data_IF_113770781131
#
_entry.id   IF_113770781131
#
_cell.length_a   1.000
_cell.length_b   1.000
_cell.length_c   1.000
_cell.angle_alpha   90.00
_cell.angle_beta   90.00
_cell.angle_gamma   90.00
#
_symmetry.space_group_name_H-M   'P 1'
#
loop_
_entity.id
_entity.type
_entity.pdbx_description
1 polymer ?
#
# COMPACT_ATOMS: atom_id res chain seq x y z
N UNK A 1 -9.94 -34.52 -13.78
CA UNK A 1 -8.57 -33.44 -14.46
C UNK A 1 -8.60 -32.85 -13.17
N UNK A 2 -7.19 -33.41 -12.45
CA UNK A 2 -6.67 -32.69 -11.20
C UNK A 2 -6.31 -31.47 -11.07
N UNK A 3 -6.56 -30.52 -10.42
CA UNK A 3 -5.85 -29.02 -9.87
C UNK A 3 -4.54 -29.42 -9.94
N UNK A 4 -3.69 -28.52 -10.09
CA UNK A 4 -2.34 -28.57 -9.95
C UNK A 4 -2.34 -28.29 -8.50
N UNK A 5 -1.41 -29.45 -7.95
CA UNK A 5 -1.85 -28.93 -5.83
C UNK A 5 -0.59 -27.92 -6.43
N UNK A 6 -0.35 -26.53 -6.18
CA UNK A 6 0.54 -25.81 -5.90
C UNK A 6 1.15 -26.43 -4.55
N UNK A 7 2.51 -26.89 -4.73
CA UNK A 7 3.37 -27.59 -3.57
C UNK A 7 3.70 -26.38 -2.57
N UNK A 8 3.29 -26.15 -1.34
CA UNK A 8 3.34 -24.47 -0.68
C UNK A 8 4.85 -25.10 -0.13
N UNK A 9 5.85 -24.86 -0.62
CA UNK A 9 7.10 -24.88 -0.41
C UNK A 9 7.34 -23.29 0.64
N UNK A 10 7.27 -23.93 1.78
CA UNK A 10 7.63 -22.77 2.82
C UNK A 10 9.20 -22.39 2.32
N UNK A 11 9.17 -21.74 1.82
CA UNK A 11 10.91 -20.97 1.37
C UNK A 11 10.45 -19.44 0.86
N UNK A 12 11.48 -18.62 2.11
CA UNK A 12 11.62 -17.39 1.55
C UNK A 12 12.22 -16.97 -0.04
N UNK A 13 11.88 -17.65 -0.99
CA UNK A 13 12.59 -17.87 -2.35
C UNK A 13 12.47 -16.24 -2.60
N UNK A 14 13.47 -15.46 -2.94
CA UNK A 14 13.83 -14.24 -3.35
C UNK A 14 13.98 -14.46 -5.02
N UNK A 15 12.61 -14.47 -5.89
CA UNK A 15 12.36 -14.39 -7.18
C UNK A 15 13.38 -13.56 -7.83
N UNK A 16 14.48 -14.14 -8.28
CA UNK A 16 15.42 -12.97 -8.89
C UNK A 16 15.42 -13.00 -10.26
N UNK A 17 14.64 -14.05 -10.62
CA UNK A 17 14.24 -14.14 -12.58
C UNK A 17 13.01 -12.76 -12.43
N UNK A 18 12.20 -12.31 -11.70
CA UNK A 18 11.38 -11.08 -11.90
C UNK A 18 11.93 -10.25 -11.04
N UNK A 19 12.93 -10.02 -10.81
CA UNK A 19 13.46 -9.08 -10.39
C UNK A 19 13.70 -7.79 -11.50
N UNK A 20 12.99 -6.41 -11.04
CA UNK A 20 13.35 -5.44 -12.08
C UNK A 20 13.20 -4.27 -11.31
N UNK A 21 14.28 -4.02 -11.10
CA UNK A 21 14.96 -2.84 -10.36
C UNK A 21 14.86 -1.45 -10.81
N UNK A 22 15.07 -1.90 -12.54
CA UNK A 22 14.72 -0.30 -13.22
C UNK A 22 13.22 0.45 -13.18
N UNK A 23 11.95 -0.71 -13.04
CA UNK A 23 11.03 -0.34 -12.61
C UNK A 23 10.48 0.24 -11.45
N UNK A 24 11.49 -0.71 -10.53
CA UNK A 24 10.85 0.06 -9.05
C UNK A 24 11.28 1.71 -8.83
N UNK A 25 12.62 1.57 -9.60
CA UNK A 25 13.28 2.82 -9.37
C UNK A 25 12.92 4.17 -10.18
N UNK A 26 11.89 3.56 -11.23
CA UNK A 26 11.10 4.55 -11.99
C UNK A 26 9.70 5.06 -10.83
N UNK A 27 9.20 3.89 -10.60
CA UNK A 27 7.71 4.12 -9.95
C UNK A 27 8.30 4.51 -8.57
N UNK A 28 9.53 4.49 -8.04
CA UNK A 28 9.68 5.40 -6.46
C UNK A 28 9.72 7.40 -6.87
N UNK A 29 10.42 6.99 -8.04
CA UNK A 29 10.56 9.02 -8.22
C UNK A 29 9.30 9.60 -8.82
N UNK A 30 8.38 8.57 -9.25
CA UNK A 30 7.04 9.04 -9.92
C UNK A 30 6.08 9.61 -8.56
N UNK A 31 6.53 7.89 -7.86
CA UNK A 31 5.58 8.43 -6.06
C UNK A 31 6.29 9.68 -5.32
N UNK A 32 7.91 9.67 -5.15
CA UNK A 32 8.54 10.88 -4.54
C UNK A 32 8.24 12.46 -5.23
N UNK A 33 8.24 12.80 -6.43
CA UNK A 33 7.62 13.64 -7.72
C UNK A 33 6.16 13.74 -7.10
N UNK A 34 5.17 13.31 -7.11
CA UNK A 34 3.61 12.85 -6.62
C UNK A 34 3.29 13.47 -5.20
N UNK A 35 4.58 13.19 -4.15
CA UNK A 35 4.47 14.02 -2.67
C UNK A 35 4.84 15.49 -2.50
N UNK A 36 5.83 15.22 -3.56
CA UNK A 36 6.27 16.74 -3.78
C UNK A 36 5.47 17.27 -4.04
N UNK A 37 5.15 17.44 -5.49
CA UNK A 37 3.58 18.25 -5.70
C UNK A 37 2.65 18.51 -4.64
N UNK A 38 2.21 17.69 -4.13
CA UNK A 38 1.04 17.62 -3.55
C UNK A 38 1.92 18.50 -2.14
N UNK A 39 3.01 18.36 -1.10
CA UNK A 39 3.61 18.87 -0.55
C UNK A 39 4.00 20.57 -0.87
N UNK A 40 3.62 20.97 -2.35
CA UNK A 40 3.75 22.20 -2.81
C UNK A 40 2.42 22.45 -2.81
N UNK A 41 1.39 22.30 -3.27
CA UNK A 41 0.16 22.61 -3.47
C UNK A 41 -0.80 22.84 -2.24
N UNK A 42 -0.33 22.09 -0.61
CA UNK A 42 -1.18 21.81 -0.36
C UNK A 42 -0.65 22.43 1.62
N UNK A 43 1.07 22.11 1.57
CA UNK A 43 1.88 22.90 2.63
C UNK A 43 1.75 22.02 3.64
N UNK A 44 1.57 20.87 3.62
CA UNK A 44 1.35 19.78 4.12
C UNK A 44 1.82 18.40 3.70
N UNK A 45 2.79 18.00 4.95
CA UNK A 45 2.84 16.18 4.35
C UNK A 45 1.75 15.41 5.38
N UNK A 46 0.72 14.70 3.74
CA UNK A 46 0.22 13.86 4.63
C UNK A 46 -0.03 12.62 3.55
N UNK A 47 0.25 11.43 4.50
CA UNK A 47 -0.44 10.06 3.97
C UNK A 47 -1.68 9.94 3.52
N UNK A 48 -2.12 9.19 2.51
CA UNK A 48 -3.39 8.83 1.99
C UNK A 48 -4.28 8.78 2.48
N UNK A 49 -4.12 7.98 4.03
CA UNK A 49 -5.30 8.63 5.16
C UNK A 49 -5.03 9.67 5.83
N UNK A 50 -4.32 10.26 5.72
CA UNK A 50 -4.29 11.48 6.45
C UNK A 50 -5.09 12.62 5.40
N UNK A 51 -4.91 12.19 4.11
CA UNK A 51 -5.54 12.80 2.89
C UNK A 51 -6.89 12.49 2.60
N UNK A 52 -7.20 11.16 2.80
CA UNK A 52 -8.53 11.00 2.61
C UNK A 52 -9.31 11.48 4.57
N UNK A 53 -8.64 11.79 5.35
CA UNK A 53 -9.62 12.29 6.43
C UNK A 53 -9.80 13.69 6.23
N UNK A 54 -8.65 14.76 5.81
CA UNK A 54 -8.56 15.75 5.43
C UNK A 54 -10.15 15.90 4.38
N UNK A 55 -10.12 15.07 3.55
CA UNK A 55 -11.40 15.14 2.31
C UNK A 55 -12.57 15.04 2.95
N UNK A 56 -12.72 14.13 3.50
CA UNK A 56 -14.20 13.74 4.25
C UNK A 56 -14.16 14.44 5.21
N UNK A 57 -13.90 14.71 6.37
CA UNK A 57 -14.06 15.03 7.53
C UNK A 57 -13.58 16.55 8.17
N UNK A 58 -12.44 16.94 8.03
CA UNK A 58 -12.30 18.50 7.87
C UNK A 58 -12.13 19.39 7.05
N UNK A 59 -12.37 19.03 5.65
CA UNK A 59 -13.11 19.56 4.52
C UNK A 59 -11.79 20.42 4.12
N UNK A 60 -10.30 20.45 5.39
CA UNK A 60 -9.41 21.57 4.74
C UNK A 60 -8.60 21.12 3.51
N UNK A 61 -8.71 22.15 2.48
CA UNK A 61 -8.44 21.82 1.10
C UNK A 61 -8.68 20.57 0.60
N UNK A 62 -10.38 20.56 0.40
CA UNK A 62 -10.74 19.50 -0.42
C UNK A 62 -10.92 19.09 -1.44
N UNK A 63 -10.89 20.19 -2.09
CA UNK A 63 -10.90 20.34 -3.46
C UNK A 63 -9.72 19.15 -4.13
N UNK A 64 -8.14 19.88 -3.39
CA UNK A 64 -7.18 19.20 -3.97
C UNK A 64 -6.64 17.26 -3.12
N UNK A 65 -7.36 17.68 -2.23
CA UNK A 65 -7.44 16.27 -1.96
C UNK A 65 -8.44 15.21 -2.19
N UNK A 66 -9.23 15.62 -2.87
CA UNK A 66 -10.65 14.77 -3.92
C UNK A 66 -9.51 14.46 -4.97
N UNK A 67 -8.97 15.21 -5.50
CA UNK A 67 -8.44 15.20 -6.91
C UNK A 67 -6.78 14.23 -6.95
N UNK A 68 -6.13 14.33 -5.76
CA UNK A 68 -5.10 13.15 -5.31
C UNK A 68 -5.90 12.39 -5.18
N UNK A 69 -7.44 11.67 -4.44
CA UNK A 69 -8.04 10.46 -4.06
C UNK A 69 -8.12 9.72 -5.66
N UNK A 70 -8.84 11.08 -6.40
CA UNK A 70 -9.07 10.38 -7.89
C UNK A 70 -8.57 10.09 -8.73
N UNK A 71 -6.92 11.02 -8.67
CA UNK A 71 -5.59 10.42 -9.44
C UNK A 71 -5.32 9.23 -8.93
N UNK A 72 -4.99 8.87 -7.43
CA UNK A 72 -5.05 7.50 -7.05
C UNK A 72 -5.88 6.31 -7.35
N UNK A 73 -7.46 6.36 -7.73
CA UNK A 73 -7.93 5.37 -8.21
C UNK A 73 -7.68 5.07 -9.89
N UNK A 74 -8.17 6.37 -10.52
CA UNK A 74 -7.60 6.35 -12.01
C UNK A 74 -6.31 5.69 -12.89
N UNK A 75 -5.25 5.86 -11.62
CA UNK A 75 -4.32 5.38 -12.51
C UNK A 75 -3.46 4.46 -12.41
N UNK A 76 -4.52 3.35 -11.33
CA UNK A 76 -3.90 1.81 -12.18
C UNK A 76 -5.42 1.75 -13.42
N UNK A 77 -6.07 2.37 -13.50
CA UNK A 77 -6.96 2.10 -14.80
C UNK A 77 -6.85 2.63 -16.24
N UNK A 78 -5.81 3.72 -15.77
CA UNK A 78 -5.37 4.08 -17.32
C UNK A 78 -4.01 3.28 -17.69
N UNK A 79 -2.79 2.97 -16.57
CA UNK A 79 -1.89 1.99 -16.93
C UNK A 79 -2.44 0.42 -17.46
N UNK A 80 -3.58 0.20 -16.88
CA UNK A 80 -3.92 -1.11 -17.74
C UNK A 80 -4.32 -0.97 -18.83
N UNK A 81 -4.76 0.49 -20.08
CA UNK A 81 -5.30 0.77 -21.14
C UNK A 81 -4.30 0.99 -21.71
N UNK A 82 -3.33 1.12 -20.77
CA UNK A 82 -1.45 1.29 -22.33
C UNK A 82 -0.71 0.41 -21.86
N UNK A 83 -0.67 -0.88 -20.71
CA UNK A 83 -0.39 -2.19 -21.13
C UNK A 83 -1.11 -3.12 -20.78
N UNK A 84 -1.26 -4.03 -22.43
CA UNK A 84 -2.00 -4.61 -22.56
C UNK A 84 -1.71 -5.99 -21.51
N UNK A 85 -0.49 -5.91 -20.83
CA UNK A 85 -0.10 -7.02 -19.93
C UNK A 85 -0.77 -7.37 -18.72
N UNK A 86 -1.98 -8.43 -18.68
CA UNK A 86 -2.51 -8.45 -17.60
C UNK A 86 -1.82 -8.36 -16.24
N UNK A 87 -2.18 -7.76 -15.46
CA UNK A 87 -1.23 -7.87 -13.95
C UNK A 87 -2.09 -9.11 -13.31
N UNK A 88 -1.10 -9.99 -12.59
CA UNK A 88 -1.50 -11.11 -12.00
C UNK A 88 -2.39 -10.76 -10.66
N UNK A 89 -3.47 -10.14 -10.42
CA UNK A 89 -4.12 -9.76 -9.61
C UNK A 89 -5.22 -11.06 -8.72
N UNK A 90 -4.80 -11.41 -7.69
CA UNK A 90 -4.97 -12.37 -7.09
C UNK A 90 -5.93 -11.64 -5.62
N UNK A 91 -7.15 -11.51 -5.42
CA UNK A 91 -7.73 -11.58 -4.21
C UNK A 91 -8.74 -12.31 -3.62
N UNK A 92 -8.47 -12.52 -2.10
CA UNK A 92 -9.52 -13.46 -2.24
C UNK A 92 -10.93 -13.14 -2.00
N UNK A 93 -11.86 -13.88 -2.32
CA UNK A 93 -13.09 -14.14 -2.88
C UNK A 93 -14.09 -13.82 -1.36
N UNK A 94 -13.15 -14.20 -0.80
CA UNK A 94 -14.42 -13.83 0.84
C UNK A 94 -14.52 -12.57 0.92
N UNK A 95 -15.24 -12.07 0.91
CA UNK A 95 -15.87 -10.51 1.41
C UNK A 95 -15.62 -10.35 2.93
N UNK A 96 -16.02 -11.45 3.72
CA UNK A 96 -15.90 -11.05 5.18
C UNK A 96 -14.35 -10.57 5.72
N UNK A 97 -13.46 -11.69 5.03
CA UNK A 97 -11.80 -11.26 5.62
C UNK A 97 -11.59 -9.83 4.96
N UNK A 98 -12.31 -9.64 3.64
CA UNK A 98 -11.49 -8.11 2.67
C UNK A 98 -12.25 -7.16 3.66
N UNK A 99 -13.87 -7.27 4.55
CA UNK A 99 -13.97 -6.30 5.19
C UNK A 99 -13.45 -6.20 6.87
N UNK A 100 -13.21 -7.17 7.35
CA UNK A 100 -12.31 -7.74 8.68
C UNK A 100 -10.95 -7.08 8.46
N UNK A 101 -10.02 -7.01 7.66
CA UNK A 101 -8.99 -6.32 6.92
C UNK A 101 -8.92 -4.81 6.71
N UNK A 102 -9.93 -4.55 6.22
CA UNK A 102 -10.09 -3.16 6.06
C UNK A 102 -10.53 -2.53 7.16
N UNK A 103 -11.20 -2.99 8.08
CA UNK A 103 -11.57 -2.61 9.28
C UNK A 103 -10.23 -2.00 10.48
N UNK A 104 -9.73 -3.18 10.28
CA UNK A 104 -8.90 -3.18 10.96
C UNK A 104 -7.29 -2.35 10.73
N UNK A 105 -7.06 -2.62 9.49
CA UNK A 105 -6.10 -1.59 8.93
C UNK A 105 -6.67 -0.11 9.19
N UNK A 106 -7.81 0.12 8.85
CA UNK A 106 -8.59 1.46 9.51
C UNK A 106 -8.14 2.11 11.02
N UNK A 107 -8.55 1.46 12.05
CA UNK A 107 -8.47 1.32 12.89
C UNK A 107 -6.81 1.63 13.73
N UNK A 108 -5.90 0.63 12.83
CA UNK A 108 -4.65 0.29 13.14
C UNK A 108 -4.21 1.90 12.23
N UNK A 109 -4.15 2.47 11.54
CA UNK A 109 -3.91 3.45 11.19
C UNK A 109 -4.14 5.19 11.58
N UNK A 110 -5.27 5.09 12.19
CA UNK A 110 -6.35 5.81 13.49
C UNK A 110 -4.97 6.18 14.42
N UNK A 111 -5.18 4.83 15.18
CA UNK A 111 -4.32 4.85 16.74
C UNK A 111 -2.76 4.81 16.36
N UNK A 112 -2.53 4.42 14.66
CA UNK A 112 -0.90 4.81 14.47
C UNK A 112 -0.48 6.32 14.20
N UNK A 113 -1.52 7.11 14.04
CA UNK A 113 -1.79 8.79 13.60
C UNK A 113 -0.65 8.61 11.69
N UNK A 114 -1.32 7.38 11.13
CA UNK A 114 -0.75 7.75 9.87
C UNK A 114 -0.67 6.00 9.27
N UNK A 115 -0.75 6.14 7.87
CA UNK A 115 -0.54 4.89 7.28
C UNK A 115 0.96 4.08 6.86
N UNK A 116 0.64 2.92 5.54
CA UNK A 116 2.02 3.02 5.38
C UNK A 116 2.70 3.88 4.73
N UNK A 117 2.16 4.74 3.69
CA UNK A 117 2.39 5.64 3.03
C UNK A 117 3.17 6.84 3.52
N UNK A 118 2.43 7.67 5.05
CA UNK A 118 2.22 8.49 5.62
C UNK A 118 3.83 8.41 6.35
N UNK A 119 3.92 6.91 7.05
CA UNK A 119 5.27 6.58 7.88
C UNK A 119 6.55 6.06 6.52
N UNK A 120 6.34 5.31 5.66
CA UNK A 120 6.92 4.62 5.09
C UNK A 120 7.91 5.44 3.53
N UNK A 121 6.65 6.22 3.07
CA UNK A 121 7.38 6.99 2.23
C UNK A 121 7.52 8.76 2.53
N UNK A 122 7.06 9.26 3.98
CA UNK A 122 7.26 10.38 3.88
C UNK A 122 7.82 10.54 5.49
N UNK A 123 7.05 9.64 6.29
CA UNK A 123 8.44 10.23 7.71
C UNK A 123 9.79 9.40 7.51
N UNK A 124 10.35 8.53 6.55
CA UNK A 124 11.33 7.97 6.41
C UNK A 124 12.44 8.92 5.74
N UNK A 125 11.53 9.60 4.38
CA UNK A 125 12.40 10.61 3.68
C UNK A 125 12.72 11.87 4.74
N UNK A 126 12.20 11.62 5.87
CA UNK A 126 12.41 13.03 7.02
C UNK A 126 13.24 12.15 8.03
N UNK A 127 13.39 11.45 7.80
CA UNK A 127 14.66 10.55 9.36
C UNK A 127 13.74 10.85 10.30
N UNK A 128 12.71 10.51 10.48
CA UNK A 128 12.03 10.49 11.41
C UNK A 128 11.77 9.19 12.27
N UNK A 129 12.23 9.00 13.52
CA UNK A 129 12.95 7.65 14.15
C UNK A 129 11.26 7.10 14.40
N UNK A 130 10.40 7.88 14.69
CA UNK A 130 9.02 7.57 15.00
C UNK A 130 8.28 6.56 13.77
N UNK A 131 8.55 7.00 12.44
CA UNK A 131 8.43 6.43 11.40
C UNK A 131 8.90 5.08 10.95
N UNK A 132 10.33 5.54 11.21
CA UNK A 132 10.68 4.45 11.34
C UNK A 132 10.63 3.03 11.89
N UNK A 133 10.32 3.11 13.02
CA UNK A 133 10.32 2.10 14.17
C UNK A 133 8.59 1.64 13.71
N UNK A 134 7.40 2.40 13.58
CA UNK A 134 6.20 2.51 12.58
C UNK A 134 6.08 1.63 11.34
N UNK A 135 7.01 1.95 10.41
CA UNK A 135 7.36 1.09 9.02
C UNK A 135 7.70 -0.43 9.56
N UNK A 136 8.63 -0.86 10.68
CA UNK A 136 9.40 -1.50 11.01
C UNK A 136 8.06 -2.40 11.53
N UNK A 137 7.58 -2.23 12.33
CA UNK A 137 5.97 -2.78 12.70
C UNK A 137 5.36 -3.51 11.82
N UNK A 138 4.82 -2.11 10.73
CA UNK A 138 3.96 -2.79 9.52
C UNK A 138 4.66 -3.79 8.73
N UNK A 139 5.74 -4.17 8.37
CA UNK A 139 6.66 -4.81 7.58
C UNK A 139 6.54 -5.90 8.85
N UNK A 140 6.96 -6.10 9.84
CA UNK A 140 6.96 -7.74 10.52
C UNK A 140 5.40 -7.71 11.06
N UNK A 141 4.79 -6.88 11.27
CA UNK A 141 3.28 -7.27 11.49
C UNK A 141 2.07 -8.26 10.16
N UNK A 142 2.77 -7.56 9.10
CA UNK A 142 2.40 -8.80 7.60
C UNK A 142 3.53 -9.73 7.43
N UNK A 143 4.48 -10.20 7.76
CA UNK A 143 5.43 -11.00 7.96
C UNK A 143 4.64 -12.43 8.37
N UNK A 144 4.36 -11.78 10.00
CA UNK A 144 3.96 -12.69 10.48
C UNK A 144 2.46 -13.02 10.77
N UNK A 145 1.45 -12.48 10.23
CA UNK A 145 0.25 -12.41 9.56
C UNK A 145 -0.15 -13.70 8.67
N UNK A 146 0.85 -13.56 7.15
CA UNK A 146 1.32 -13.90 6.28
C UNK A 146 1.93 -15.46 6.60
N UNK A 147 2.67 -15.51 7.89
CA UNK A 147 3.35 -16.69 7.99
C UNK A 147 2.07 -17.75 9.19
N UNK A 148 1.36 -16.99 9.93
CA UNK A 148 -0.11 -17.12 10.69
C UNK A 148 -1.09 -18.09 9.81
N UNK A 149 -1.42 -17.14 8.75
CA UNK A 149 -2.21 -17.67 7.46
C UNK A 149 -2.00 -18.88 6.85
N UNK A 150 -0.78 -19.10 6.31
CA UNK A 150 -0.14 -19.90 5.99
C UNK A 150 -0.13 -21.41 6.19
N UNK A 151 0.21 -21.07 7.87
CA UNK A 151 0.20 -22.09 9.11
C UNK A 151 -1.04 -22.86 9.34
N UNK A 152 -1.74 -21.98 9.27
CA UNK A 152 -3.25 -22.40 9.56
C UNK A 152 -4.21 -23.17 8.24
N UNK A 153 -3.40 -22.63 7.16
CA UNK A 153 -4.21 -23.97 5.70
C UNK A 153 -5.21 -22.80 5.43
N UNK A 154 -5.07 -21.29 5.63
CA UNK A 154 -5.82 -20.45 4.66
C UNK A 154 -5.04 -19.94 3.81
N UNK A 155 -4.67 -20.86 2.74
CA UNK A 155 -3.50 -20.27 1.82
C UNK A 155 -4.01 -18.94 0.97
N UNK A 156 -3.22 -18.12 1.00
CA UNK A 156 -3.19 -17.12 0.16
C UNK A 156 -2.69 -16.99 -1.03
#
# INVERSE_FOLDING_TARGET
MGKPKFAYYTCMRIDLANFTPIHSIIGGIIIGFAVVLYFYATGRLAGVSGIANNALIKKENRFTNLIFLIGLITGPIIYKIFNSKEIPFFINDNLIIIILGGLLVGIGTQIGMGCTSGHGVVGISRFSKRSLIATLCFIFSGVIIVYLMNSLGFGI
#
